data_IF_056385959938
#
_entry.id   IF_056385959938
#
_cell.length_a   1.000
_cell.length_b   1.000
_cell.length_c   1.000
_cell.angle_alpha   90.00
_cell.angle_beta   90.00
_cell.angle_gamma   90.00
#
_symmetry.space_group_name_H-M   'P 1'
#
loop_
_entity.id
_entity.type
_entity.pdbx_description
1 polymer ?
#
# COMPACT_ATOMS: atom_id res chain seq x y z
N UNK A 1 5.56 -25.32 2.70
CA UNK A 1 6.02 -26.60 2.76
C UNK A 1 7.35 -27.25 2.60
N UNK A 2 7.86 -26.20 2.03
CA UNK A 2 9.84 -26.61 2.04
C UNK A 2 10.25 -26.03 3.36
N UNK A 3 9.65 -25.25 4.34
CA UNK A 3 9.72 -25.48 5.32
C UNK A 3 9.87 -26.78 6.36
N UNK A 4 9.25 -27.66 6.22
CA UNK A 4 8.89 -28.67 6.68
C UNK A 4 10.17 -29.78 6.62
N UNK A 5 10.12 -30.81 7.40
CA UNK A 5 11.21 -31.77 7.41
C UNK A 5 10.72 -32.99 6.21
N UNK A 6 11.89 -33.41 5.44
CA UNK A 6 12.15 -33.87 4.58
C UNK A 6 10.91 -35.45 4.99
N UNK A 7 10.91 -35.69 6.21
CA UNK A 7 9.83 -36.86 6.66
C UNK A 7 8.68 -36.08 6.29
N UNK A 8 8.17 -35.24 6.83
CA UNK A 8 6.91 -34.33 6.76
C UNK A 8 6.73 -34.02 5.23
N UNK A 9 7.73 -33.88 4.25
CA UNK A 9 7.43 -33.30 3.17
C UNK A 9 7.32 -35.14 2.57
N UNK A 10 7.65 -36.19 2.48
CA UNK A 10 7.24 -37.29 2.05
C UNK A 10 6.32 -37.67 2.49
N UNK A 11 5.33 -37.40 4.10
CA UNK A 11 3.50 -37.59 4.10
C UNK A 11 2.93 -37.19 3.44
N UNK A 12 3.24 -35.38 2.79
CA UNK A 12 2.78 -34.30 1.94
C UNK A 12 2.25 -35.29 0.74
N UNK A 13 3.53 -35.59 0.12
CA UNK A 13 3.53 -36.15 -1.05
C UNK A 13 2.98 -37.66 -1.48
N UNK A 14 2.23 -38.25 -0.38
CA UNK A 14 0.78 -39.38 -0.68
C UNK A 14 -0.46 -38.19 -1.22
N UNK A 15 -0.16 -37.13 0.11
CA UNK A 15 -1.83 -36.46 -0.13
C UNK A 15 -1.55 -36.06 -1.26
N UNK A 16 -0.35 -35.61 -1.91
CA UNK A 16 -0.29 -34.31 -3.29
C UNK A 16 -0.57 -35.45 -4.38
N UNK A 17 -0.58 -36.46 -4.17
CA UNK A 17 -0.39 -37.85 -5.45
C UNK A 17 -1.28 -38.46 -5.16
N UNK A 18 -2.08 -39.17 -4.19
CA UNK A 18 -3.25 -40.32 -4.30
C UNK A 18 -4.36 -39.30 -3.75
N UNK A 19 -4.13 -38.24 -3.40
CA UNK A 19 -5.47 -37.07 -2.40
C UNK A 19 -5.99 -37.96 -1.31
N UNK A 20 -4.62 -38.20 -0.82
CA UNK A 20 -5.44 -39.03 0.79
C UNK A 20 -4.40 -39.08 1.82
N UNK A 21 -4.43 -39.18 3.03
CA UNK A 21 -3.84 -39.08 4.04
C UNK A 21 -3.99 -40.32 5.01
N UNK A 22 -3.27 -41.50 5.06
CA UNK A 22 -4.16 -43.06 5.90
C UNK A 22 -4.97 -43.10 5.38
N UNK A 23 -6.22 -43.05 5.96
CA UNK A 23 -7.45 -43.86 5.72
C UNK A 23 -8.31 -42.28 5.22
N UNK A 24 -8.10 -41.25 5.33
CA UNK A 24 -8.96 -39.96 4.62
C UNK A 24 -8.54 -39.66 3.05
N UNK A 25 -9.79 -39.94 2.51
CA UNK A 25 -9.62 -39.31 1.42
C UNK A 25 -10.68 -37.95 1.43
N UNK A 26 -9.13 -36.92 0.39
CA UNK A 26 -9.78 -35.36 0.20
C UNK A 26 -10.94 -35.75 -0.94
N UNK A 27 -11.77 -34.41 -0.65
CA UNK A 27 -13.28 -35.09 -2.10
C UNK A 27 -12.81 -34.27 -2.90
N UNK A 28 -12.85 -34.63 -4.31
CA UNK A 28 -12.84 -34.01 -5.89
C UNK A 28 -12.71 -32.99 -5.89
N UNK A 29 -13.78 -32.05 -5.28
CA UNK A 29 -13.45 -30.69 -5.65
C UNK A 29 -12.68 -29.93 -4.60
N UNK A 30 -11.58 -30.33 -3.77
CA UNK A 30 -11.09 -29.98 -3.16
C UNK A 30 -9.73 -29.78 -3.86
N UNK A 31 -8.99 -28.10 -4.30
CA UNK A 31 -7.87 -27.81 -4.77
C UNK A 31 -6.77 -28.05 -3.47
N UNK A 32 -5.23 -28.73 -3.54
CA UNK A 32 -4.14 -28.59 -3.35
C UNK A 32 -3.57 -27.17 -4.03
N UNK A 33 -3.07 -26.25 -2.75
CA UNK A 33 -2.13 -25.17 -2.70
C UNK A 33 -1.25 -25.42 -1.94
N UNK A 34 0.43 -24.94 -2.10
CA UNK A 34 1.13 -24.96 -1.28
C UNK A 34 1.81 -23.91 -0.92
N UNK A 35 2.19 -23.24 0.03
CA UNK A 35 3.51 -22.42 0.31
C UNK A 35 4.69 -22.77 0.50
N UNK A 36 5.89 -21.86 0.18
CA UNK A 36 7.06 -21.92 0.75
C UNK A 36 7.90 -21.02 0.59
N UNK A 37 9.00 -20.97 1.10
CA UNK A 37 10.12 -19.67 1.39
C UNK A 37 11.05 -20.01 -0.11
N UNK A 38 11.83 -19.37 -0.52
CA UNK A 38 12.64 -19.38 -1.67
C UNK A 38 14.17 -20.00 -1.09
N UNK A 39 14.67 -20.71 -1.54
CA UNK A 39 16.23 -21.21 -1.13
C UNK A 39 17.06 -20.15 -0.79
N UNK A 40 17.33 -19.13 -1.58
CA UNK A 40 17.81 -17.47 -1.45
C UNK A 40 17.48 -16.64 -0.62
N UNK A 41 16.21 -16.65 0.19
CA UNK A 41 15.90 -16.18 1.45
C UNK A 41 16.38 -16.78 3.02
N UNK A 42 16.93 -17.19 2.58
CA UNK A 42 17.84 -18.23 3.83
C UNK A 42 17.25 -18.40 5.12
N UNK A 43 15.88 -18.90 4.91
CA UNK A 43 15.05 -19.22 6.14
C UNK A 43 15.36 -20.91 5.88
N UNK A 44 14.58 -21.57 6.83
CA UNK A 44 15.10 -22.69 7.24
C UNK A 44 14.20 -23.55 5.98
N UNK A 45 14.28 -23.95 4.97
CA UNK A 45 14.08 -24.44 3.80
C UNK A 45 14.88 -25.64 3.80
N UNK A 46 14.15 -27.01 3.05
CA UNK A 46 14.69 -28.19 2.73
C UNK A 46 14.48 -28.23 1.26
N UNK A 47 14.97 -29.11 0.48
CA UNK A 47 15.20 -29.04 -0.61
C UNK A 47 13.91 -30.11 -0.80
N UNK A 48 12.71 -29.63 -1.60
CA UNK A 48 11.92 -30.77 -2.19
C UNK A 48 12.24 -31.38 -3.11
N UNK A 49 12.19 -33.32 -2.59
CA UNK A 49 12.29 -33.91 -3.58
C UNK A 49 11.47 -33.92 -5.08
N UNK A 50 12.68 -33.59 -6.36
CA UNK A 50 12.03 -33.62 -7.28
C UNK A 50 10.32 -34.54 -7.54
N UNK A 51 10.40 -35.45 -7.23
CA UNK A 51 9.27 -35.81 -7.98
C UNK A 51 7.82 -35.20 -7.14
N UNK A 52 7.67 -34.61 -6.01
CA UNK A 52 6.93 -34.05 -5.09
C UNK A 52 7.31 -32.36 -6.34
N UNK A 53 8.11 -31.92 -6.26
CA UNK A 53 8.01 -30.49 -7.32
C UNK A 53 7.58 -30.86 -8.32
N UNK A 54 7.70 -31.85 -9.35
CA UNK A 54 6.97 -31.98 -10.47
C UNK A 54 5.36 -32.26 -10.20
N UNK A 55 5.22 -32.39 -9.14
CA UNK A 55 3.39 -32.20 -9.10
C UNK A 55 2.33 -30.71 -8.82
N UNK A 56 3.84 -29.93 -8.70
CA UNK A 56 2.93 -28.69 -8.75
C UNK A 56 3.40 -27.70 -9.71
N UNK A 57 2.11 -27.14 -9.93
CA UNK A 57 2.56 -25.76 -11.18
C UNK A 57 3.30 -24.86 -10.05
N UNK A 58 4.54 -24.20 -10.07
CA UNK A 58 5.17 -23.64 -9.19
C UNK A 58 5.09 -21.84 -9.89
N UNK A 59 4.43 -20.89 -9.24
CA UNK A 59 4.61 -19.69 -9.12
C UNK A 59 5.19 -19.02 -7.97
N UNK A 60 6.34 -17.80 -8.82
CA UNK A 60 7.04 -17.29 -7.85
C UNK A 60 6.16 -15.58 -7.51
N UNK A 61 5.84 -15.55 -6.17
CA UNK A 61 5.22 -14.31 -5.93
C UNK A 61 6.30 -13.65 -5.36
N UNK A 62 6.17 -12.33 -6.30
CA UNK A 62 6.85 -11.01 -6.56
C UNK A 62 6.24 -9.94 -5.45
N UNK A 63 6.91 -8.48 -4.85
CA UNK A 63 6.53 -7.80 -4.22
C UNK A 63 6.13 -6.87 -5.77
N UNK A 64 4.92 -5.95 -5.81
CA UNK A 64 4.74 -5.21 -6.64
C UNK A 64 4.02 -3.94 -5.90
N UNK A 65 4.49 -2.70 -6.22
CA UNK A 65 4.22 -1.46 -5.14
C UNK A 65 2.60 -1.16 -5.89
N UNK A 66 2.27 -1.73 -7.21
CA UNK A 66 0.54 -0.78 -7.57
C UNK A 66 -0.14 -1.81 -7.03
N UNK A 67 0.04 -3.19 -7.13
CA UNK A 67 -0.44 -4.40 -6.78
C UNK A 67 -0.81 -4.15 -4.88
N UNK A 68 -0.05 -3.57 -4.46
CA UNK A 68 0.27 -3.53 -2.93
C UNK A 68 -0.51 -2.16 -2.71
N UNK A 69 -0.56 -1.01 -3.42
CA UNK A 69 -1.16 0.05 -3.17
C UNK A 69 -2.84 0.36 -3.25
N UNK A 70 -2.84 -0.60 -4.19
CA UNK A 70 -4.62 -1.05 -4.31
C UNK A 70 -5.12 -2.06 -3.14
N UNK A 71 -4.24 -2.93 -2.64
CA UNK A 71 -4.47 -3.46 -1.80
C UNK A 71 -4.47 -2.26 -0.06
N UNK A 72 -3.21 -1.46 -0.09
CA UNK A 72 -3.47 -0.69 0.46
C UNK A 72 -4.50 -0.25 0.84
N UNK A 73 -5.26 1.07 -0.18
CA UNK A 73 -6.24 1.90 -0.19
C UNK A 73 -7.85 0.95 0.71
N UNK A 74 -7.51 -0.16 -0.16
CA UNK A 74 -9.03 -1.07 0.45
C UNK A 74 -8.78 -1.40 1.68
N UNK A 75 -7.77 -1.59 2.60
CA UNK A 75 -7.34 -1.79 3.57
C UNK A 75 -6.69 -1.11 5.10
N UNK A 76 -7.63 0.46 4.14
CA UNK A 76 -7.20 1.38 4.95
C UNK A 76 -6.04 1.83 5.87
N UNK A 77 -4.76 1.46 5.13
CA UNK A 77 -3.61 1.87 5.45
C UNK A 77 -3.09 3.02 5.66
N UNK A 78 -2.50 3.45 6.40
CA UNK A 78 -2.48 5.00 6.77
C UNK A 78 -2.01 5.85 5.71
N UNK A 79 -2.65 7.03 5.87
CA UNK A 79 -1.89 7.99 4.30
C UNK A 79 -0.88 7.98 4.54
N UNK A 80 -0.08 8.63 5.77
CA UNK A 80 1.46 8.81 5.74
C UNK A 80 2.64 7.78 5.01
N UNK A 81 1.90 6.24 5.61
CA UNK A 81 2.56 5.00 4.86
C UNK A 81 2.40 5.23 3.45
N UNK A 82 0.83 4.72 3.06
CA UNK A 82 0.93 4.97 1.50
C UNK A 82 1.77 6.19 0.77
N UNK A 83 1.56 7.45 1.52
CA UNK A 83 2.33 8.64 0.97
C UNK A 83 3.18 8.73 0.68
N UNK A 84 4.72 8.11 1.61
CA UNK A 84 5.77 7.78 1.93
C UNK A 84 6.37 6.90 0.56
N UNK A 85 5.20 5.59 1.12
CA UNK A 85 5.61 4.62 -0.27
C UNK A 85 5.33 4.92 -1.54
N UNK A 86 4.52 5.46 -2.05
CA UNK A 86 4.01 6.45 -3.51
C UNK A 86 5.54 7.02 -4.01
N UNK A 87 6.19 7.66 -3.10
CA UNK A 87 7.48 8.10 -3.27
C UNK A 87 8.19 7.31 -3.16
N UNK A 88 9.06 6.24 -2.16
CA UNK A 88 9.97 5.91 -2.16
C UNK A 88 9.88 3.91 -2.45
N UNK A 89 9.67 3.97 -3.77
CA UNK A 89 8.93 2.55 -3.64
C UNK A 89 9.11 1.63 -3.62
N UNK A 90 10.83 1.36 -3.73
CA UNK A 90 11.61 0.58 -3.59
C UNK A 90 11.73 0.05 -2.11
N UNK A 91 11.23 1.19 -1.16
CA UNK A 91 11.13 1.15 0.12
C UNK A 91 9.95 -0.04 0.64
N UNK A 92 9.71 -0.46 -0.12
CA UNK A 92 8.07 -1.17 0.12
C UNK A 92 8.76 -2.88 0.56
N UNK A 93 9.89 -3.12 0.17
CA UNK A 93 10.62 -4.29 0.09
C UNK A 93 12.25 -4.37 0.18
N UNK A 94 12.51 -4.21 1.62
CA UNK A 94 14.12 -4.23 1.52
C UNK A 94 14.74 -5.44 2.41
N UNK A 95 14.68 -6.43 1.56
CA UNK A 95 15.05 -7.82 2.13
C UNK A 95 16.56 -7.97 1.60
N UNK A 96 17.10 -8.22 2.82
CA UNK A 96 19.07 -8.63 2.37
C UNK A 96 19.05 -9.72 2.96
N UNK A 97 19.51 -10.90 2.72
CA UNK A 97 19.76 -12.24 2.74
C UNK A 97 20.87 -12.27 3.72
N UNK A 98 21.92 -11.43 3.37
CA UNK A 98 23.15 -11.18 3.88
C UNK A 98 23.00 -9.88 5.68
N UNK A 99 22.19 -9.58 5.46
CA UNK A 99 21.95 -8.85 6.87
C UNK A 99 21.50 -9.81 8.02
N UNK A 100 22.38 -9.37 8.98
CA UNK A 100 21.86 -9.47 10.41
C UNK A 100 20.91 -8.97 10.58
N UNK A 101 20.18 -7.84 9.89
CA UNK A 101 19.07 -7.34 10.67
C UNK A 101 17.80 -8.13 11.23
N UNK A 102 17.36 -7.66 12.34
CA UNK A 102 16.51 -8.58 12.70
C UNK A 102 14.60 -8.33 12.24
N UNK A 103 14.88 -6.59 11.43
CA UNK A 103 14.03 -5.99 11.33
C UNK A 103 14.16 -5.27 9.50
N UNK A 104 13.27 -5.55 8.19
CA UNK A 104 13.20 -4.98 7.67
C UNK A 104 12.11 -4.86 7.17
N UNK A 105 12.00 -4.10 5.77
CA UNK A 105 10.87 -3.37 5.61
C UNK A 105 10.13 -4.40 4.44
N UNK A 106 8.86 -4.76 4.72
CA UNK A 106 7.77 -5.74 3.75
C UNK A 106 6.26 -5.30 3.75
N UNK A 107 5.41 -5.79 2.82
CA UNK A 107 4.41 -5.75 2.87
C UNK A 107 4.16 -5.29 4.22
N UNK A 108 4.02 -6.84 4.91
CA UNK A 108 3.67 -6.61 6.27
C UNK A 108 3.87 -5.42 7.15
N UNK A 109 5.19 -5.25 7.35
CA UNK A 109 6.18 -4.96 8.32
C UNK A 109 5.50 -3.08 8.39
N UNK A 110 4.90 -2.96 7.15
CA UNK A 110 4.34 -1.54 6.45
C UNK A 110 3.19 -1.73 6.67
N UNK A 111 2.28 -2.65 7.41
CA UNK A 111 1.16 -2.97 7.92
C UNK A 111 0.96 -2.99 9.43
N UNK A 112 2.24 -3.07 10.01
CA UNK A 112 2.60 -2.84 11.59
C UNK A 112 3.10 -1.24 11.67
N UNK A 113 3.70 -0.89 11.14
CA UNK A 113 3.55 0.44 11.20
C UNK A 113 2.91 1.46 10.88
N UNK A 114 2.00 1.27 10.09
CA UNK A 114 0.54 1.62 9.62
C UNK A 114 -0.49 1.62 10.97
N UNK A 115 -0.65 0.27 11.59
CA UNK A 115 -1.12 0.19 12.85
C UNK A 115 -0.64 0.91 14.40
N UNK A 116 0.60 0.86 14.13
CA UNK A 116 1.62 1.81 15.02
C UNK A 116 1.18 3.11 15.41
N UNK A 117 1.12 3.66 14.20
CA UNK A 117 1.20 5.35 13.86
C UNK A 117 -0.45 5.81 14.12
N UNK A 118 -1.20 4.46 13.94
CA UNK A 118 -2.80 5.41 13.79
C UNK A 118 -3.46 5.41 15.32
N UNK A 119 -2.52 5.51 16.25
CA UNK A 119 -2.71 5.26 17.50
C UNK A 119 -1.28 5.21 18.44
N UNK A 120 -1.14 6.83 18.42
CA UNK A 120 0.34 7.43 19.49
C UNK A 120 -0.43 8.32 20.50
N UNK A 121 -0.78 7.99 20.73
CA UNK A 121 -1.45 9.51 22.02
C UNK A 121 -0.94 8.68 23.23
N UNK A 122 -0.10 9.87 23.62
CA UNK A 122 0.86 9.81 24.96
C UNK A 122 2.14 9.25 24.33
N UNK A 123 2.63 9.24 23.33
CA UNK A 123 3.74 8.59 23.13
C UNK A 123 4.44 9.96 22.54
N UNK A 124 5.86 9.90 22.76
CA UNK A 124 6.76 10.79 22.12
C UNK A 124 7.19 10.27 21.02
N UNK A 125 7.35 11.31 19.86
CA UNK A 125 7.77 11.06 18.82
C UNK A 125 9.27 10.18 18.36
N UNK A 126 9.94 10.19 19.26
CA UNK A 126 11.06 9.18 19.82
C UNK A 126 10.72 7.97 19.73
N UNK A 127 9.82 7.84 21.00
CA UNK A 127 9.12 6.40 21.30
C UNK A 127 8.38 5.81 19.91
N UNK A 128 7.85 6.57 19.44
CA UNK A 128 7.21 5.85 18.28
C UNK A 128 8.24 5.33 16.89
N UNK A 129 9.33 6.35 16.47
CA UNK A 129 9.79 5.85 16.07
C UNK A 129 10.70 4.88 16.48
N UNK A 130 11.07 4.66 17.23
CA UNK A 130 11.80 3.60 17.87
C UNK A 130 10.65 1.90 17.55
N UNK A 131 9.09 2.34 18.00
CA UNK A 131 8.49 1.28 17.39
C UNK A 131 8.71 0.47 15.89
N UNK A 132 8.60 2.34 15.17
CA UNK A 132 8.60 1.90 13.92
C UNK A 132 9.89 1.06 13.19
N UNK A 133 10.81 1.51 13.63
CA UNK A 133 12.21 0.68 13.90
C UNK A 133 12.51 -0.82 13.96
N UNK A 134 11.59 -1.16 15.25
CA UNK A 134 11.19 -2.82 15.56
C UNK A 134 10.71 -3.19 14.12
N UNK A 135 9.77 -2.51 13.02
CA UNK A 135 8.61 -3.39 11.99
C UNK A 135 9.79 -3.40 11.19
N UNK A 136 10.45 -2.11 10.50
CA UNK A 136 11.41 -2.27 9.86
C UNK A 136 12.66 -1.68 9.41
N UNK A 137 12.75 -1.66 10.39
CA UNK A 137 14.44 -1.00 10.67
C UNK A 137 14.93 0.14 10.92
N UNK A 138 16.04 0.92 11.91
CA UNK A 138 16.17 2.05 12.07
C UNK A 138 16.33 2.79 10.95
N UNK A 139 17.38 2.51 9.88
CA UNK A 139 17.53 3.67 8.73
C UNK A 139 16.08 3.85 8.26
N UNK A 140 15.36 2.69 7.62
CA UNK A 140 14.10 3.40 7.01
C UNK A 140 12.92 4.22 8.43
N UNK A 141 13.08 3.84 9.24
CA UNK A 141 12.23 4.59 10.47
C UNK A 141 12.31 5.89 10.71
N UNK A 142 14.21 6.26 10.62
CA UNK A 142 14.28 7.72 10.55
C UNK A 142 13.83 8.56 9.49
N UNK A 143 14.18 7.86 8.35
CA UNK A 143 13.68 8.46 6.50
C UNK A 143 12.21 9.02 6.87
N UNK A 144 11.50 7.53 7.46
CA UNK A 144 9.51 7.82 7.51
C UNK A 144 9.85 8.92 8.68
N UNK A 145 10.31 8.97 9.59
CA UNK A 145 9.92 9.90 10.63
C UNK A 145 10.09 11.30 9.73
N UNK A 146 11.10 11.07 8.90
CA UNK A 146 11.40 12.88 8.78
C UNK A 146 9.87 13.07 7.41
N UNK A 147 9.80 12.31 6.88
CA UNK A 147 8.54 12.14 6.06
C UNK A 147 7.53 12.48 6.53
N UNK A 148 7.27 11.89 8.09
CA UNK A 148 5.85 12.20 8.83
C UNK A 148 6.32 14.00 9.04
N UNK A 149 7.35 13.99 9.56
CA UNK A 149 7.27 15.46 10.28
C UNK A 149 6.89 17.11 9.37
N UNK A 150 7.72 16.47 7.65
CA UNK A 150 6.76 17.24 6.69
C UNK A 150 5.59 17.01 6.92
N UNK A 151 4.87 16.03 6.63
CA UNK A 151 3.55 15.72 6.19
C UNK A 151 3.11 16.64 7.61
N UNK A 152 3.29 16.21 8.89
CA UNK A 152 2.41 17.21 9.80
C UNK A 152 2.41 18.80 10.02
N UNK A 153 3.23 19.30 8.93
CA UNK A 153 3.11 20.48 8.57
C UNK A 153 2.04 21.12 7.74
N UNK A 154 1.58 19.90 6.79
CA UNK A 154 0.77 20.62 5.79
C UNK A 154 -0.95 20.84 6.47
N UNK A 155 -1.33 21.15 5.60
CA UNK A 155 -2.99 21.98 6.35
C UNK A 155 -3.90 20.69 6.06
N UNK A 156 -5.12 20.81 7.05
CA UNK A 156 -5.53 19.49 7.19
C UNK A 156 -6.69 19.02 5.91
N UNK A 157 -6.43 17.72 5.63
CA UNK A 157 -7.32 17.67 4.35
C UNK A 157 -8.60 18.23 4.17
N UNK A 158 -9.82 17.79 5.41
CA UNK A 158 -10.95 18.10 5.41
C UNK A 158 -11.04 19.94 5.30
N UNK A 159 -9.86 20.44 6.18
CA UNK A 159 -9.97 22.19 5.78
C UNK A 159 -9.71 22.37 4.38
N UNK A 160 -9.45 21.61 3.30
CA UNK A 160 -9.06 21.88 2.05
C UNK A 160 -10.25 21.25 1.49
N UNK A 161 -11.39 20.40 1.73
CA UNK A 161 -12.08 19.75 1.07
C UNK A 161 -13.60 20.45 1.72
N UNK A 162 -13.62 21.29 2.42
CA UNK A 162 -14.60 22.41 2.72
C UNK A 162 -14.30 23.70 1.75
N UNK A 163 -13.35 23.87 1.29
CA UNK A 163 -12.81 25.18 0.44
C UNK A 163 -12.23 26.49 1.43
N UNK A 164 -11.95 25.99 2.55
CA UNK A 164 -11.26 26.78 3.80
C UNK A 164 -10.01 26.93 3.54
N UNK A 165 -9.14 26.41 3.22
CA UNK A 165 -7.45 26.54 2.83
C UNK A 165 -7.26 26.13 1.36
N UNK A 166 -6.89 26.67 0.87
CA UNK A 166 -6.80 27.62 -0.79
C UNK A 166 -5.22 27.13 -1.47
N UNK A 167 -4.60 27.29 -0.51
CA UNK A 167 -2.91 27.50 -0.88
C UNK A 167 -1.94 26.60 0.11
N UNK A 168 -1.30 25.64 -0.83
CA UNK A 168 -0.54 25.19 -0.25
C UNK A 168 1.28 25.74 -0.10
N UNK A 169 1.90 25.81 1.07
CA UNK A 169 3.29 26.17 0.95
C UNK A 169 4.53 25.83 1.55
N UNK A 170 4.19 24.31 0.40
CA UNK A 170 5.78 23.68 0.20
C UNK A 170 5.76 23.06 -1.01
N UNK A 171 7.24 22.84 -1.79
CA UNK A 171 7.64 22.32 -2.56
C UNK A 171 7.91 20.94 -2.56
N UNK A 172 7.81 20.19 -1.08
CA UNK A 172 8.15 19.15 -1.02
C UNK A 172 7.61 18.00 -2.15
N UNK A 173 7.92 17.81 -2.65
CA UNK A 173 7.36 16.72 -3.68
C UNK A 173 6.45 15.10 -2.91
N UNK A 174 7.45 14.86 -1.48
CA UNK A 174 6.72 13.62 -0.69
C UNK A 174 5.44 13.99 -0.09
N UNK A 175 5.70 15.62 0.56
CA UNK A 175 4.51 16.02 1.44
C UNK A 175 3.47 16.07 0.16
N UNK A 176 3.58 16.43 -0.65
CA UNK A 176 2.12 16.58 -2.13
C UNK A 176 1.67 15.55 -2.65
N UNK A 177 2.69 13.72 -2.09
CA UNK A 177 2.39 13.07 -2.40
C UNK A 177 1.65 12.57 -0.95
N UNK A 178 1.66 12.64 0.23
CA UNK A 178 1.21 12.46 1.27
C UNK A 178 -0.72 13.20 1.65
N UNK A 179 -0.40 14.20 1.31
CA UNK A 179 -1.98 15.23 1.14
C UNK A 179 -2.53 14.45 -0.28
N UNK A 180 -2.51 14.44 -0.99
CA UNK A 180 -3.26 13.93 -2.45
C UNK A 180 -3.57 12.36 -1.96
N UNK A 181 -3.11 11.58 -1.31
CA UNK A 181 -3.32 10.33 -0.47
C UNK A 181 -4.27 10.66 0.67
N UNK A 182 -4.30 11.48 1.68
CA UNK A 182 -5.01 11.94 2.72
C UNK A 182 -6.36 12.37 2.01
N UNK A 183 -6.22 13.71 1.05
CA UNK A 183 -7.67 14.13 0.34
C UNK A 183 -8.35 12.96 -0.72
N UNK A 184 -7.56 12.14 -0.86
CA UNK A 184 -8.31 11.05 -1.69
C UNK A 184 -9.39 10.31 -0.62
N UNK A 185 -8.21 9.76 0.60
CA UNK A 185 -9.29 9.17 1.52
C UNK A 185 -10.37 9.73 1.80
N UNK A 186 -10.60 11.21 2.86
CA UNK A 186 -11.37 11.42 3.12
C UNK A 186 -12.37 11.65 1.69
N UNK A 187 -12.40 12.19 0.94
CA UNK A 187 -13.10 12.17 -0.02
C UNK A 187 -13.65 10.92 -0.22
N UNK A 188 -13.08 9.77 -0.25
CA UNK A 188 -13.69 8.60 -0.29
C UNK A 188 -14.94 8.26 0.81
N UNK A 189 -14.24 8.58 2.40
CA UNK A 189 -15.42 8.62 3.28
C UNK A 189 -16.72 9.38 2.78
N UNK A 190 -16.50 11.27 2.31
CA UNK A 190 -17.38 11.80 2.04
C UNK A 190 -18.47 10.85 0.78
N UNK A 191 -18.07 10.40 0.09
CA UNK A 191 -19.04 9.90 -0.93
C UNK A 191 -19.66 8.84 -0.24
N UNK A 192 -19.09 7.88 0.50
CA UNK A 192 -19.46 6.93 1.42
C UNK A 192 -20.85 7.19 2.39
N UNK A 193 -20.53 8.47 2.53
CA UNK A 193 -21.23 8.78 3.85
C UNK A 193 -22.25 9.43 3.52
N UNK A 194 -22.43 10.13 2.03
CA UNK A 194 -23.01 11.09 1.66
C UNK A 194 -22.94 12.75 2.17
N UNK A 195 -21.54 13.14 2.25
CA UNK A 195 -21.54 14.04 3.09
C UNK A 195 -20.56 14.80 2.16
N UNK A 196 -21.84 15.32 1.08
CA UNK A 196 -21.57 16.54 0.32
C UNK A 196 -20.31 16.69 -1.06
N UNK A 197 -20.06 14.94 -0.87
CA UNK A 197 -19.00 14.08 -1.77
C UNK A 197 -18.53 15.13 -3.14
N UNK A 198 -19.76 15.50 -3.65
CA UNK A 198 -19.27 16.26 -4.75
C UNK A 198 -18.99 18.00 -5.04
N UNK A 199 -19.11 18.56 -4.03
CA UNK A 199 -18.56 20.03 -3.23
C UNK A 199 -17.08 19.38 -3.03
N UNK A 200 -16.94 18.76 -2.11
CA UNK A 200 -15.41 18.23 -1.83
C UNK A 200 -14.73 17.78 -3.08
N UNK A 201 -15.27 17.63 -3.74
CA UNK A 201 -14.21 16.76 -4.84
C UNK A 201 -14.20 18.37 -5.94
N UNK A 202 -14.72 19.10 -6.11
CA UNK A 202 -15.19 20.19 -6.63
C UNK A 202 -13.94 21.09 -6.06
N UNK A 203 -13.81 20.93 -4.89
CA UNK A 203 -12.85 21.86 -3.85
C UNK A 203 -11.65 21.02 -4.24
N UNK A 204 -11.41 19.88 -4.27
CA UNK A 204 -10.08 18.64 -4.54
C UNK A 204 -9.39 19.22 -6.05
N UNK A 205 -10.62 19.53 -6.70
CA UNK A 205 -9.96 19.75 -8.20
C UNK A 205 -9.65 21.60 -8.41
N UNK A 206 -10.22 22.11 -7.42
CA UNK A 206 -9.57 23.47 -7.70
C UNK A 206 -8.28 23.75 -6.68
N UNK A 207 -8.07 22.93 -5.69
CA UNK A 207 -6.84 22.79 -4.98
C UNK A 207 -5.81 21.92 -6.10
N UNK A 208 -6.02 21.15 -6.60
CA UNK A 208 -4.24 20.65 -7.04
C UNK A 208 -4.22 21.27 -7.99
N UNK A 209 -5.29 21.43 -8.84
CA UNK A 209 -4.59 22.74 -10.04
C UNK A 209 -4.14 23.86 -9.63
N UNK A 210 -4.38 24.55 -8.73
CA UNK A 210 -4.32 25.93 -8.01
C UNK A 210 -2.39 25.44 -7.72
N UNK A 211 -2.29 24.41 -6.52
CA UNK A 211 -1.12 24.02 -5.79
C UNK A 211 -0.01 22.92 -6.36
N UNK A 212 -0.55 22.35 -7.51
CA UNK A 212 0.52 21.29 -7.95
C UNK A 212 0.51 21.68 -9.71
N UNK A 213 1.75 20.41 -9.35
CA UNK A 213 2.91 20.48 -11.07
C UNK A 213 1.26 19.33 -12.16
N UNK A 214 0.80 19.84 -13.37
CA UNK A 214 0.23 19.50 -13.79
C UNK A 214 0.56 17.59 -13.88
N UNK A 215 1.69 17.04 -13.88
CA UNK A 215 2.00 15.50 -13.88
C UNK A 215 0.81 14.76 -12.27
N UNK A 216 1.24 15.94 -11.26
CA UNK A 216 0.74 15.61 -9.79
C UNK A 216 -0.67 15.98 -10.02
N UNK A 217 -1.31 16.81 -10.67
CA UNK A 217 -2.70 16.92 -10.73
C UNK A 217 -3.34 15.70 -11.83
N UNK A 218 -2.50 15.10 -12.54
CA UNK A 218 -3.41 14.08 -13.02
C UNK A 218 -3.68 13.18 -12.41
N UNK A 219 -2.30 12.61 -11.97
CA UNK A 219 -1.96 11.65 -10.87
C UNK A 219 -2.95 11.30 -9.82
N UNK A 220 -3.09 12.86 -9.29
CA UNK A 220 -4.09 13.10 -8.07
C UNK A 220 -5.70 12.68 -8.83
N UNK A 221 -6.02 13.26 -9.40
CA UNK A 221 -7.53 12.64 -10.36
C UNK A 221 -7.65 11.53 -10.42
N UNK A 222 -6.42 10.69 -11.40
CA UNK A 222 -6.94 9.31 -11.07
C UNK A 222 -6.55 8.30 -10.08
N UNK A 223 -5.82 9.21 -9.51
CA UNK A 223 -5.91 8.24 -7.88
C UNK A 223 -7.16 8.19 -7.36
N UNK A 224 -7.57 9.39 -7.12
CA UNK A 224 -9.16 9.41 -6.53
C UNK A 224 -10.51 8.88 -7.62
N UNK A 225 -10.09 8.93 -8.75
CA UNK A 225 -11.36 7.99 -9.70
C UNK A 225 -11.46 6.44 -10.05
N UNK A 226 -9.87 6.41 -10.29
CA UNK A 226 -9.31 4.68 -10.61
C UNK A 226 -9.32 4.05 -8.93
N UNK A 227 -8.44 4.54 -8.01
CA UNK A 227 -8.14 3.78 -7.27
C UNK A 227 -8.85 4.18 -5.75
N UNK A 228 -9.34 5.18 -5.41
CA UNK A 228 -10.41 4.92 -4.53
C UNK A 228 -11.82 5.05 -4.75
N UNK A 229 -12.14 5.03 -6.24
CA UNK A 229 -13.55 4.41 -7.20
C UNK A 229 -14.31 5.54 -7.05
N UNK A 230 -14.02 6.91 -6.69
CA UNK A 230 -14.76 7.86 -6.29
C UNK A 230 -15.64 7.81 -7.54
N UNK A 231 -16.73 8.57 -7.79
CA UNK A 231 -17.82 8.51 -8.61
C UNK A 231 -18.72 10.16 -8.57
N UNK A 232 -18.10 11.32 -9.05
CA UNK A 232 -18.62 12.74 -8.95
C UNK A 232 -19.86 12.59 -10.11
N UNK A 233 -20.33 13.35 -9.98
CA UNK A 233 -21.56 13.69 -11.23
C UNK A 233 -20.86 15.24 -11.43
N UNK A 234 -20.00 14.55 -12.37
CA UNK A 234 -19.00 15.89 -13.01
C UNK A 234 -20.09 17.22 -13.99
N UNK A 235 -21.42 16.72 -14.54
CA UNK A 235 -22.28 18.03 -14.74
C UNK A 235 -22.52 18.98 -13.61
N UNK A 236 -22.11 18.75 -12.27
CA UNK A 236 -22.47 19.87 -11.20
C UNK A 236 -21.02 20.13 -10.64
N UNK A 237 -19.68 20.01 -11.05
CA UNK A 237 -19.14 20.18 -10.91
C UNK A 237 -18.22 21.99 -11.65
N UNK A 238 -17.70 22.50 -11.09
CA UNK A 238 -17.44 24.03 -11.91
C UNK A 238 -15.97 23.87 -12.42
N UNK A 239 -14.81 23.01 -11.49
CA UNK A 239 -14.02 22.93 -11.86
C UNK A 239 -13.59 21.94 -12.33
N UNK A 240 -14.46 20.92 -13.10
CA UNK A 240 -14.21 19.76 -13.77
C UNK A 240 -13.77 20.16 -15.74
N UNK A 241 -14.62 21.05 -16.16
CA UNK A 241 -14.70 21.73 -17.20
C UNK A 241 -13.13 22.25 -17.86
N UNK A 242 -13.00 22.99 -16.88
CA UNK A 242 -11.30 23.81 -16.72
C UNK A 242 -10.18 22.22 -16.85
N UNK A 243 -10.71 21.77 -16.01
CA UNK A 243 -9.81 20.30 -15.60
C UNK A 243 -9.50 19.93 -16.90
N UNK A 244 -10.66 19.13 -17.53
CA UNK A 244 -10.47 18.13 -18.49
C UNK A 244 -10.32 19.35 -19.89
N UNK A 245 -10.59 20.51 -20.04
CA UNK A 245 -9.41 21.30 -21.21
C UNK A 245 -8.36 21.39 -21.09
N UNK A 246 -7.74 21.28 -19.58
CA UNK A 246 -6.03 21.74 -19.38
C UNK A 246 -5.77 19.99 -19.50
N UNK A 247 -5.77 19.05 -18.80
CA UNK A 247 -5.52 17.96 -18.20
C UNK A 247 -6.31 16.66 -18.98
N UNK A 248 -7.02 16.58 -19.78
CA UNK A 248 -7.49 15.51 -20.28
C UNK A 248 -6.67 14.55 -21.32
N UNK A 249 -5.88 15.31 -21.87
CA UNK A 249 -4.70 14.40 -22.73
C UNK A 249 -3.92 13.99 -22.23
N UNK A 250 -3.70 14.43 -21.21
CA UNK A 250 -2.31 13.87 -20.31
C UNK A 250 -2.93 12.66 -19.35
N UNK A 251 -4.58 12.37 -19.25
CA UNK A 251 -5.27 11.50 -18.62
C UNK A 251 -5.47 10.48 -19.59
N UNK A 252 -5.84 10.61 -20.89
CA UNK A 252 -5.53 9.49 -21.78
C UNK A 252 -4.64 8.72 -22.21
N UNK A 253 -3.07 9.39 -21.90
CA UNK A 253 -1.90 8.88 -22.16
C UNK A 253 -1.39 8.52 -21.05
N UNK A 254 -2.10 8.22 -19.76
CA UNK A 254 -1.63 7.96 -18.61
C UNK A 254 -2.39 6.35 -18.29
#
# INVERSE_FOLDING_TARGET
LNGASPATQAAAYQLVLNRAIGKYQLPENVVIAAAGNRDTDKGVTYRMPKPLANRFLHYEVRVDFNTWQDWAIKNQIHPDVVGYLTTFKNDLYNFDASSNERSFATPRSWTFVSETISDVEGFTEEEVTDMVAAGIGEGLALKFKAHREVSGQLPNPSDILNGKVKDLNTDNISAKYSLTTALCYELKEAFDNDDDGNKKFDNFLEFIQKNFESEMVVMGATVALSKYGIRPKFNQLNNYKPFIAQYGKLIEQA
#
